data_IF_882391184473
#
_entry.id   IF_882391184473
#
_cell.length_a   1.000
_cell.length_b   1.000
_cell.length_c   1.000
_cell.angle_alpha   90.00
_cell.angle_beta   90.00
_cell.angle_gamma   90.00
#
_symmetry.space_group_name_H-M   'P 1'
#
loop_
_entity.id
_entity.type
_entity.pdbx_description
1 polymer ?
#
# COMPACT_ATOMS: atom_id res chain seq x y z
N UNK A 1 31.60 7.33 -27.83
CA UNK A 1 31.74 8.62 -26.22
C UNK A 1 30.08 8.92 -26.30
N UNK A 2 29.87 8.19 -25.14
CA UNK A 2 28.16 8.77 -24.56
C UNK A 2 28.24 9.80 -23.75
N UNK A 3 27.02 10.39 -24.11
CA UNK A 3 26.93 11.70 -23.81
C UNK A 3 26.25 11.44 -22.81
N UNK A 4 26.47 11.48 -21.54
CA UNK A 4 26.04 11.52 -20.24
C UNK A 4 24.52 12.33 -20.55
N UNK A 5 23.91 12.20 -20.27
CA UNK A 5 22.77 13.23 -20.16
C UNK A 5 22.40 13.82 -18.69
N UNK A 6 22.76 14.26 -18.05
CA UNK A 6 23.04 14.88 -16.61
C UNK A 6 22.23 16.19 -16.34
N UNK A 7 21.54 16.67 -17.48
CA UNK A 7 20.45 18.40 -17.41
C UNK A 7 19.47 17.93 -16.07
N UNK A 8 19.09 18.97 -15.40
CA UNK A 8 17.75 19.36 -14.66
C UNK A 8 16.49 18.76 -15.67
N UNK A 9 15.41 17.70 -15.36
CA UNK A 9 14.23 18.22 -15.89
C UNK A 9 13.70 19.55 -16.53
N UNK A 10 13.84 20.52 -15.92
CA UNK A 10 13.26 21.90 -16.72
C UNK A 10 14.16 22.44 -18.37
N UNK A 11 15.18 22.06 -17.89
CA UNK A 11 16.46 21.95 -19.24
C UNK A 11 15.99 20.93 -20.16
N UNK A 12 15.65 20.17 -19.48
CA UNK A 12 15.48 18.58 -20.62
C UNK A 12 14.13 19.23 -21.36
N UNK A 13 13.46 19.11 -20.53
CA UNK A 13 11.77 19.63 -21.39
C UNK A 13 11.83 21.10 -22.20
N UNK A 14 12.50 21.44 -22.24
CA UNK A 14 12.63 22.93 -22.80
C UNK A 14 14.42 22.72 -23.49
N UNK A 15 14.33 21.37 -24.24
CA UNK A 15 16.05 20.51 -24.92
C UNK A 15 16.81 21.90 -24.80
N UNK A 16 17.34 22.58 -22.95
CA UNK A 16 18.64 23.60 -23.62
C UNK A 16 19.85 22.81 -22.82
N UNK A 17 20.79 23.00 -22.96
CA UNK A 17 22.21 22.74 -22.24
C UNK A 17 21.63 23.55 -20.98
N UNK A 18 22.25 22.07 -19.97
CA UNK A 18 22.13 22.41 -18.29
C UNK A 18 23.66 22.86 -17.70
N UNK A 19 23.80 23.71 -16.87
CA UNK A 19 25.01 23.44 -15.83
C UNK A 19 25.24 22.33 -14.85
N UNK A 20 23.98 21.77 -14.93
CA UNK A 20 24.46 20.76 -13.89
C UNK A 20 24.71 20.82 -12.45
N UNK A 21 24.41 22.51 -11.91
CA UNK A 21 24.96 22.87 -9.93
C UNK A 21 23.83 22.65 -9.80
N UNK A 22 23.87 21.83 -8.19
CA UNK A 22 23.09 22.01 -7.10
C UNK A 22 22.91 22.58 -6.42
N UNK A 23 21.53 22.80 -5.79
CA UNK A 23 20.33 22.23 -5.61
C UNK A 23 19.77 22.55 -7.01
N UNK A 24 19.90 23.83 -7.19
CA UNK A 24 18.80 24.33 -8.19
C UNK A 24 20.54 25.09 -9.73
N UNK A 25 19.82 24.74 -10.94
CA UNK A 25 20.83 25.25 -11.96
C UNK A 25 21.18 26.75 -12.14
N UNK A 26 21.96 27.19 -12.73
CA UNK A 26 21.84 28.72 -12.76
C UNK A 26 20.80 29.34 -13.67
N UNK A 27 20.63 28.45 -14.82
CA UNK A 27 19.78 28.82 -15.80
C UNK A 27 17.69 28.62 -15.62
N UNK A 28 17.70 27.57 -14.38
CA UNK A 28 16.29 27.93 -13.63
C UNK A 28 16.38 28.95 -12.93
N UNK A 29 17.43 29.61 -12.21
CA UNK A 29 17.45 30.64 -11.44
C UNK A 29 17.26 32.02 -11.87
N UNK A 30 18.11 31.90 -13.12
CA UNK A 30 18.02 33.46 -13.88
C UNK A 30 16.52 33.52 -14.41
N UNK A 31 15.58 32.56 -14.57
CA UNK A 31 14.28 32.58 -15.28
C UNK A 31 13.14 32.25 -14.26
N UNK A 32 13.57 32.81 -13.21
CA UNK A 32 12.85 32.67 -12.14
C UNK A 32 11.92 31.38 -11.94
N UNK A 33 12.26 30.00 -12.31
CA UNK A 33 11.57 29.24 -12.14
C UNK A 33 12.26 27.99 -11.34
N UNK A 34 10.79 27.41 -10.50
CA UNK A 34 11.83 26.45 -9.64
C UNK A 34 12.49 24.82 -9.90
N UNK A 35 13.52 24.65 -9.68
CA UNK A 35 14.36 23.42 -9.99
C UNK A 35 14.21 22.38 -10.01
N UNK A 36 13.01 21.95 -10.89
CA UNK A 36 12.46 20.31 -10.64
C UNK A 36 13.44 18.73 -10.84
N UNK A 37 14.44 19.37 -9.96
CA UNK A 37 15.89 18.44 -9.69
C UNK A 37 16.29 17.86 -11.54
N UNK A 38 16.96 16.63 -10.67
CA UNK A 38 17.67 15.64 -11.60
C UNK A 38 17.57 14.38 -11.40
N UNK A 39 16.40 14.14 -10.98
CA UNK A 39 16.01 12.51 -11.11
C UNK A 39 15.08 12.57 -12.52
N UNK A 40 15.61 10.88 -12.74
CA UNK A 40 14.96 10.92 -14.54
C UNK A 40 13.79 10.25 -13.68
N UNK A 41 12.41 10.36 -14.31
CA UNK A 41 11.47 9.70 -13.95
C UNK A 41 11.56 8.41 -15.09
N UNK A 42 11.26 7.10 -14.85
CA UNK A 42 10.96 5.83 -15.79
C UNK A 42 9.97 6.38 -16.71
N UNK A 43 10.32 6.66 -18.13
CA UNK A 43 9.97 7.02 -18.90
C UNK A 43 8.75 5.20 -19.23
N UNK A 44 7.47 5.70 -19.50
CA UNK A 44 6.78 4.86 -20.12
C UNK A 44 6.18 5.36 -21.13
N UNK A 45 6.47 4.96 -22.14
CA UNK A 45 6.05 5.29 -23.68
C UNK A 45 4.73 5.26 -23.46
N UNK A 46 3.75 6.10 -23.09
CA UNK A 46 2.07 5.80 -23.63
C UNK A 46 1.99 5.96 -25.40
N UNK A 47 0.99 4.78 -25.26
CA UNK A 47 0.45 5.23 -26.62
C UNK A 47 -0.79 5.45 -26.24
N UNK A 48 -1.19 6.72 -25.82
CA UNK A 48 -2.94 6.87 -25.43
C UNK A 48 -3.66 7.99 -26.94
N UNK A 49 -4.11 7.89 -27.90
CA UNK A 49 -4.59 8.50 -28.49
C UNK A 49 -4.89 9.41 -28.24
N UNK A 50 -4.79 11.20 -28.60
CA UNK A 50 -5.09 12.14 -28.21
C UNK A 50 -6.40 12.08 -29.39
N UNK A 51 -7.73 12.47 -28.82
CA UNK A 51 -8.45 12.38 -30.29
C UNK A 51 -8.80 14.49 -30.44
N UNK A 52 -7.68 15.09 -31.12
CA UNK A 52 -7.97 16.37 -31.71
C UNK A 52 -7.47 16.44 -32.85
N UNK A 53 -8.94 16.72 -33.81
CA UNK A 53 -9.00 16.89 -35.29
C UNK A 53 -8.06 17.86 -36.13
N UNK A 54 -7.39 17.36 -36.68
CA UNK A 54 -7.11 18.48 -38.03
C UNK A 54 -6.77 18.13 -39.17
N UNK A 55 -7.10 17.69 -40.22
CA UNK A 55 -6.53 17.29 -42.51
C UNK A 55 -5.21 16.50 -41.95
N UNK A 56 -5.57 15.72 -42.47
CA UNK A 56 -5.13 14.96 -43.43
C UNK A 56 -4.19 15.57 -44.66
N UNK A 57 -2.87 14.66 -44.91
CA UNK A 57 -2.97 13.69 -46.02
C UNK A 57 -2.31 12.25 -45.83
N UNK A 58 -3.02 11.15 -46.58
CA UNK A 58 -2.88 9.77 -46.76
C UNK A 58 -2.07 8.82 -45.78
N UNK A 59 -2.84 7.68 -45.59
CA UNK A 59 -2.39 6.42 -44.70
C UNK A 59 -1.12 5.72 -45.33
N UNK A 60 0.13 5.97 -45.29
CA UNK A 60 1.51 4.97 -45.00
C UNK A 60 1.04 3.84 -44.43
N UNK A 61 0.59 2.72 -44.67
CA UNK A 61 0.37 1.60 -43.95
C UNK A 61 1.65 1.27 -43.21
N UNK A 62 2.26 1.44 -42.34
CA UNK A 62 2.73 1.41 -40.96
C UNK A 62 2.21 -0.04 -40.06
N UNK A 63 1.85 -1.22 -40.68
CA UNK A 63 1.81 -2.29 -39.89
C UNK A 63 2.69 -2.50 -38.75
N UNK A 64 3.25 -1.35 -37.72
CA UNK A 64 3.50 -1.66 -36.93
C UNK A 64 3.31 -3.10 -36.03
N UNK A 65 3.73 -4.18 -36.20
CA UNK A 65 3.71 -5.58 -35.42
C UNK A 65 4.34 -5.12 -34.50
N UNK A 66 3.09 -5.94 -33.00
CA UNK A 66 3.65 -5.57 -31.99
C UNK A 66 4.29 -6.81 -31.15
N UNK A 67 5.79 -6.59 -31.86
CA UNK A 67 6.77 -7.70 -31.25
C UNK A 67 6.21 -8.29 -30.25
N UNK A 68 5.45 -9.44 -30.20
CA UNK A 68 6.14 -9.83 -28.29
C UNK A 68 7.27 -9.54 -27.98
N UNK A 69 7.31 -8.93 -26.65
CA UNK A 69 8.53 -8.84 -25.80
C UNK A 69 9.28 -10.97 -25.87
N UNK A 70 10.28 -10.90 -25.85
CA UNK A 70 10.85 -12.57 -26.23
C UNK A 70 10.48 -12.84 -24.38
N UNK A 71 10.33 -14.70 -24.65
CA UNK A 71 9.89 -14.62 -23.77
C UNK A 71 11.15 -14.57 -22.42
N UNK A 72 10.83 -14.66 -21.11
CA UNK A 72 11.90 -14.18 -20.44
C UNK A 72 12.43 -15.85 -19.81
N UNK A 73 14.11 -15.67 -19.75
CA UNK A 73 15.13 -16.56 -19.81
C UNK A 73 14.45 -17.58 -18.73
N UNK A 74 13.69 -18.77 -18.77
CA UNK A 74 13.43 -20.22 -17.81
C UNK A 74 14.35 -19.43 -16.73
N UNK A 75 14.29 -19.39 -15.42
CA UNK A 75 14.88 -19.30 -14.17
C UNK A 75 15.27 -20.77 -14.41
N UNK A 76 15.85 -20.93 -13.52
CA UNK A 76 16.03 -22.69 -12.72
C UNK A 76 15.27 -22.85 -11.92
N UNK A 77 14.66 -23.64 -12.35
CA UNK A 77 13.57 -24.16 -11.66
C UNK A 77 13.88 -24.44 -10.38
N UNK A 78 14.76 -25.10 -9.85
CA UNK A 78 16.11 -25.99 -8.90
C UNK A 78 16.26 -24.65 -8.01
N UNK A 79 16.22 -23.34 -8.55
CA UNK A 79 16.64 -22.20 -7.36
C UNK A 79 15.11 -21.53 -7.41
N UNK A 80 14.14 -21.31 -8.04
CA UNK A 80 13.02 -20.65 -7.40
C UNK A 80 12.15 -21.83 -6.38
N UNK A 81 12.38 -23.04 -6.95
CA UNK A 81 11.20 -24.03 -6.07
C UNK A 81 11.86 -23.84 -4.83
N UNK A 82 12.44 -24.14 -4.17
CA UNK A 82 12.81 -24.31 -2.32
C UNK A 82 12.22 -23.19 -1.98
N UNK A 83 12.53 -21.70 -2.38
CA UNK A 83 12.04 -20.74 -2.04
C UNK A 83 10.57 -20.21 -2.28
N UNK A 84 9.74 -20.92 -2.93
CA UNK A 84 8.62 -20.89 -3.02
C UNK A 84 7.84 -21.65 -2.43
N UNK A 85 8.53 -22.74 -1.57
CA UNK A 85 8.29 -23.90 -0.82
C UNK A 85 8.52 -23.43 0.92
N UNK A 86 9.72 -22.12 0.92
CA UNK A 86 9.77 -21.66 2.12
C UNK A 86 8.89 -20.40 2.13
N UNK A 87 8.38 -19.44 1.26
CA UNK A 87 7.34 -18.85 1.43
C UNK A 87 6.27 -19.23 1.68
N UNK A 88 5.80 -20.79 1.09
CA UNK A 88 4.53 -20.82 1.53
C UNK A 88 4.09 -21.36 3.06
N UNK A 89 5.56 -22.03 3.64
CA UNK A 89 5.61 -22.44 4.81
C UNK A 89 5.98 -21.45 5.64
N UNK A 90 6.70 -20.19 5.19
CA UNK A 90 7.23 -19.11 6.35
C UNK A 90 6.63 -17.91 6.21
N UNK A 91 6.99 -17.31 5.01
CA UNK A 91 6.92 -16.36 4.07
C UNK A 91 5.48 -15.80 4.38
N UNK A 92 4.80 -16.25 4.39
CA UNK A 92 3.21 -16.25 4.30
C UNK A 92 2.65 -15.73 5.52
N UNK A 93 3.25 -16.04 6.49
CA UNK A 93 3.06 -15.92 7.64
C UNK A 93 2.92 -14.30 8.16
N UNK A 94 3.89 -13.47 7.41
CA UNK A 94 4.58 -12.01 7.42
C UNK A 94 3.27 -11.12 6.76
N UNK A 95 2.08 -12.19 6.31
CA UNK A 95 1.26 -11.27 5.10
C UNK A 95 0.09 -11.45 5.47
N UNK A 96 -0.16 -12.46 5.64
CA UNK A 96 -1.62 -13.28 6.72
C UNK A 96 -1.24 -13.46 7.77
N UNK A 97 -2.23 -12.09 8.60
CA UNK A 97 -2.48 -12.03 10.02
C UNK A 97 -3.50 -13.54 10.54
N UNK A 98 -4.43 -13.95 9.67
CA UNK A 98 -4.98 -14.80 10.05
C UNK A 98 -4.91 -16.17 9.48
N UNK A 99 -3.65 -16.60 9.87
CA UNK A 99 -2.88 -18.13 9.75
C UNK A 99 -3.59 -18.88 10.08
N UNK A 100 -4.99 -19.27 10.74
CA UNK A 100 -5.70 -20.27 11.14
C UNK A 100 -5.83 -20.73 9.85
N UNK A 101 -6.20 -20.47 8.68
CA UNK A 101 -7.14 -21.03 7.73
C UNK A 101 -6.03 -22.32 6.98
N UNK A 102 -6.56 -23.21 6.62
CA UNK A 102 -6.09 -24.32 6.10
C UNK A 102 -5.71 -24.05 4.89
N UNK A 103 -6.38 -23.43 3.74
CA UNK A 103 -7.06 -23.36 2.87
C UNK A 103 -5.66 -22.33 1.73
N UNK A 104 -5.42 -21.52 2.27
CA UNK A 104 -4.11 -20.08 1.81
C UNK A 104 -3.03 -21.27 1.26
N UNK A 105 -2.40 -21.97 1.93
CA UNK A 105 -1.06 -22.73 1.47
C UNK A 105 -1.68 -23.58 -0.28
N UNK A 106 -2.90 -24.25 0.12
CA UNK A 106 -3.38 -25.38 -1.16
C UNK A 106 -3.85 -24.30 -2.09
N UNK A 107 -4.36 -22.80 -1.73
CA UNK A 107 -3.82 -21.62 -2.51
C UNK A 107 -2.95 -21.35 -3.84
N UNK A 108 -2.18 -21.01 -2.73
CA UNK A 108 -0.67 -20.91 -3.65
C UNK A 108 -0.09 -21.80 -4.90
N UNK A 109 -0.15 -23.26 -4.19
CA UNK A 109 0.43 -24.21 -4.51
C UNK A 109 -0.70 -24.40 -6.06
N UNK A 110 -1.47 -24.22 -5.88
CA UNK A 110 -2.61 -24.30 -7.21
C UNK A 110 -2.56 -22.80 -8.15
N UNK A 111 -2.26 -21.69 -7.84
CA UNK A 111 -1.90 -20.80 -8.39
C UNK A 111 -0.76 -20.50 -8.97
N UNK A 112 0.44 -21.14 -8.64
CA UNK A 112 2.03 -21.59 -8.77
C UNK A 112 1.40 -22.51 -10.34
N UNK A 113 0.70 -23.28 -10.02
CA UNK A 113 0.57 -24.53 -11.55
C UNK A 113 -0.03 -23.62 -12.41
N UNK A 114 -0.85 -22.96 -12.05
CA UNK A 114 -1.77 -21.59 -13.27
C UNK A 114 -0.91 -20.66 -13.82
N UNK A 115 0.14 -19.97 -13.08
CA UNK A 115 0.98 -18.90 -13.68
C UNK A 115 2.14 -19.24 -12.96
N UNK A 116 3.47 -19.27 -14.04
CA UNK A 116 4.48 -19.35 -13.19
C UNK A 116 4.98 -17.93 -13.07
N UNK A 117 4.81 -17.51 -12.94
CA UNK A 117 4.84 -15.30 -12.15
C UNK A 117 4.62 -15.58 -10.94
N UNK A 118 3.95 -16.19 -10.60
CA UNK A 118 2.94 -16.77 -8.84
C UNK A 118 4.38 -17.58 -7.97
N UNK A 119 4.83 -18.72 -8.84
CA UNK A 119 6.18 -19.21 -8.18
C UNK A 119 7.49 -18.22 -8.65
N UNK A 120 7.70 -17.27 -9.29
CA UNK A 120 8.85 -16.66 -9.51
C UNK A 120 8.93 -15.35 -8.04
N UNK A 121 7.96 -14.78 -7.94
CA UNK A 121 6.95 -13.58 -7.55
C UNK A 121 7.41 -14.48 -5.99
N UNK A 122 6.64 -15.55 -5.75
CA UNK A 122 6.85 -15.89 -4.26
C UNK A 122 8.14 -16.01 -3.64
N UNK A 123 9.10 -16.53 -4.53
CA UNK A 123 10.44 -17.13 -4.59
C UNK A 123 11.12 -15.53 -4.60
N UNK A 124 10.51 -14.52 -4.99
CA UNK A 124 11.65 -13.31 -4.86
C UNK A 124 10.99 -12.44 -3.98
N UNK A 125 9.66 -12.76 -3.56
CA UNK A 125 9.49 -11.88 -2.08
C UNK A 125 10.22 -12.95 -0.93
N UNK A 126 10.26 -13.97 -0.93
CA UNK A 126 10.76 -14.88 0.02
C UNK A 126 12.47 -14.54 0.32
N UNK A 127 13.43 -14.49 -0.76
CA UNK A 127 14.44 -14.21 -1.52
C UNK A 127 14.92 -12.67 -0.33
N UNK A 128 14.34 -11.95 -0.72
CA UNK A 128 14.00 -10.36 -0.36
C UNK A 128 13.30 -10.40 1.29
N UNK A 129 12.52 -11.44 1.60
CA UNK A 129 12.54 -11.57 2.99
C UNK A 129 13.91 -11.91 3.75
N UNK A 130 14.98 -13.19 3.02
CA UNK A 130 15.80 -13.29 3.98
C UNK A 130 17.04 -12.47 3.56
N UNK A 131 17.30 -12.11 2.66
CA UNK A 131 18.45 -10.83 1.83
C UNK A 131 18.17 -9.35 1.78
N UNK A 132 17.39 -8.81 1.74
CA UNK A 132 16.75 -7.30 1.31
C UNK A 132 17.27 -7.07 0.17
N UNK A 133 17.79 -6.08 0.00
CA UNK A 133 18.17 -5.67 -1.40
C UNK A 133 19.69 -6.63 -2.08
N UNK A 134 19.82 -7.62 -1.75
CA UNK A 134 20.81 -7.88 -2.31
C UNK A 134 20.93 -8.29 -3.60
N UNK A 135 21.98 -8.26 -4.27
CA UNK A 135 21.71 -8.98 -5.55
C UNK A 135 20.78 -9.84 -6.23
N UNK A 136 21.36 -10.82 -5.93
CA UNK A 136 20.49 -11.99 -5.78
C UNK A 136 19.04 -11.36 -6.04
N UNK A 137 18.48 -11.12 -5.06
CA UNK A 137 17.33 -10.40 -4.44
C UNK A 137 16.66 -9.41 -5.89
N UNK A 138 17.25 -8.86 -6.03
CA UNK A 138 17.17 -7.65 -7.44
C UNK A 138 16.86 -8.53 -8.70
N UNK A 139 17.88 -9.14 -8.87
CA UNK A 139 17.92 -10.36 -10.10
C UNK A 139 16.65 -10.99 -10.25
N UNK A 140 16.32 -11.68 -8.69
CA UNK A 140 15.22 -12.39 -8.64
C UNK A 140 13.63 -11.37 -9.30
N UNK A 141 13.55 -10.44 -8.34
CA UNK A 141 12.66 -9.74 -8.95
C UNK A 141 12.65 -9.35 -10.44
N UNK A 142 13.83 -8.09 -10.80
CA UNK A 142 13.39 -8.28 -12.39
C UNK A 142 12.95 -9.86 -13.63
N UNK A 143 13.44 -10.38 -12.81
CA UNK A 143 13.06 -11.72 -13.70
C UNK A 143 11.40 -12.20 -13.58
N UNK A 144 10.87 -11.79 -11.93
CA UNK A 144 9.49 -11.99 -11.44
C UNK A 144 8.96 -11.01 -12.79
N UNK A 145 9.36 -9.54 -12.77
CA UNK A 145 8.65 -8.53 -13.36
C UNK A 145 8.39 -8.92 -14.75
N UNK A 146 9.65 -9.60 -15.33
CA UNK A 146 9.61 -10.10 -16.65
C UNK A 146 8.65 -10.93 -16.92
N UNK A 147 8.42 -12.00 -16.38
CA UNK A 147 7.82 -12.87 -16.53
C UNK A 147 6.37 -12.92 -16.44
N UNK A 148 6.02 -11.70 -15.38
CA UNK A 148 4.60 -11.20 -15.27
C UNK A 148 3.99 -10.61 -16.25
N UNK A 149 5.20 -9.58 -16.64
CA UNK A 149 4.80 -8.63 -18.11
C UNK A 149 4.60 -9.84 -18.97
N UNK A 150 5.21 -10.38 -19.06
CA UNK A 150 4.81 -11.77 -20.19
C UNK A 150 3.91 -12.41 -20.36
N UNK A 151 3.37 -12.74 -19.34
CA UNK A 151 1.97 -13.30 -18.73
C UNK A 151 0.70 -12.56 -19.81
N UNK A 152 0.93 -10.95 -18.93
CA UNK A 152 0.03 -10.03 -19.14
C UNK A 152 -0.25 -9.40 -20.21
N UNK A 153 0.94 -9.82 -21.24
CA UNK A 153 0.41 -9.44 -22.71
C UNK A 153 0.31 -10.43 -23.15
N UNK A 154 0.93 -11.83 -23.00
CA UNK A 154 0.06 -13.19 -24.03
C UNK A 154 -1.32 -13.43 -23.97
N UNK A 155 -1.61 -12.79 -22.28
CA UNK A 155 -3.39 -13.69 -21.97
C UNK A 155 -4.18 -12.18 -22.33
N UNK A 156 -3.77 -11.29 -23.36
CA UNK A 156 -4.90 -9.76 -23.21
C UNK A 156 -6.50 -10.12 -22.99
N UNK A 157 -6.73 -11.13 -23.44
CA UNK A 157 -8.32 -11.56 -23.80
C UNK A 157 -8.90 -12.72 -22.87
N UNK A 158 -8.02 -13.21 -21.62
CA UNK A 158 -8.47 -14.35 -20.64
C UNK A 158 -7.80 -14.74 -19.52
N UNK A 159 -7.57 -13.32 -18.80
CA UNK A 159 -6.28 -13.17 -17.77
C UNK A 159 -6.69 -14.12 -16.57
N UNK A 160 -5.94 -15.21 -16.55
CA UNK A 160 -5.97 -16.03 -15.56
C UNK A 160 -5.78 -15.38 -13.85
N UNK A 161 -6.59 -16.41 -12.94
CA UNK A 161 -6.60 -16.30 -11.87
C UNK A 161 -5.30 -16.33 -11.13
N UNK A 162 -4.39 -17.34 -11.46
CA UNK A 162 -3.01 -17.29 -11.66
C UNK A 162 -2.74 -15.84 -11.72
N UNK A 163 -2.57 -15.06 -13.12
CA UNK A 163 -1.65 -13.94 -13.34
C UNK A 163 -2.55 -12.81 -12.24
N UNK A 164 -3.90 -13.15 -11.81
CA UNK A 164 -4.16 -12.29 -11.24
C UNK A 164 -3.48 -12.40 -9.54
N UNK A 165 -3.55 -13.02 -9.13
CA UNK A 165 -2.82 -13.63 -7.90
C UNK A 165 -1.32 -13.00 -8.12
N UNK A 166 -0.94 -13.19 -9.44
CA UNK A 166 0.85 -12.68 -9.35
C UNK A 166 0.78 -11.58 -9.14
N UNK A 167 -0.03 -10.48 -9.89
CA UNK A 167 -0.51 -8.53 -9.46
C UNK A 167 -0.58 -8.65 -8.09
N UNK A 168 -1.41 -9.36 -7.30
CA UNK A 168 -1.11 -9.40 -5.66
C UNK A 168 0.33 -9.12 -5.14
N UNK A 169 0.68 -10.28 -5.23
CA UNK A 169 2.27 -10.85 -5.14
C UNK A 169 3.10 -9.66 -5.36
N UNK A 170 2.93 -9.47 -6.76
CA UNK A 170 3.64 -8.12 -7.40
C UNK A 170 3.86 -6.95 -6.31
N UNK A 171 2.26 -6.11 -6.33
CA UNK A 171 1.80 -5.22 -5.28
C UNK A 171 2.55 -5.72 -3.72
N UNK A 172 2.28 -6.33 -3.26
CA UNK A 172 3.10 -6.89 -1.72
C UNK A 172 4.45 -6.57 -2.15
N UNK A 173 5.04 -7.21 -3.10
CA UNK A 173 7.06 -7.05 -3.11
C UNK A 173 7.43 -5.32 -3.41
N UNK A 174 6.47 -4.91 -3.77
CA UNK A 174 6.16 -3.71 -3.80
C UNK A 174 6.53 -2.35 -2.78
N UNK A 175 5.32 -3.16 -2.35
CA UNK A 175 5.55 -2.06 -0.43
C UNK A 175 6.29 -2.84 0.64
N UNK A 176 6.72 -3.82 0.23
CA UNK A 176 7.97 -4.86 0.94
C UNK A 176 9.24 -3.99 0.59
N UNK A 177 9.37 -3.46 -0.45
CA UNK A 177 10.26 -2.28 -1.19
C UNK A 177 10.47 -0.84 -0.69
N UNK A 178 9.17 -0.60 -0.47
CA UNK A 178 8.73 0.65 -0.04
C UNK A 178 8.50 1.44 -1.55
N UNK A 179 8.46 0.52 -2.49
CA UNK A 179 8.29 0.93 -4.03
C UNK A 179 7.13 1.58 -4.36
N UNK A 180 7.12 2.22 -5.12
CA UNK A 180 5.59 3.16 -5.85
C UNK A 180 4.56 1.47 -6.05
N UNK A 181 3.39 1.05 -5.58
CA UNK A 181 2.91 0.15 -5.83
C UNK A 181 1.46 1.08 -6.58
N UNK A 182 0.44 1.68 -6.27
CA UNK A 182 -0.42 2.09 -6.67
C UNK A 182 -0.33 2.22 -7.96
N UNK A 183 0.34 2.64 -8.63
CA UNK A 183 0.90 2.18 -10.25
C UNK A 183 0.02 0.93 -10.97
N UNK A 184 0.76 -0.27 -10.10
CA UNK A 184 0.06 -0.86 -10.44
C UNK A 184 -1.18 -1.82 -9.88
N UNK A 185 -1.53 -1.43 -9.13
CA UNK A 185 -3.38 -1.50 -8.53
C UNK A 185 -4.05 -1.00 -9.77
N UNK A 186 -3.78 0.18 -10.21
CA UNK A 186 -4.07 0.63 -11.41
C UNK A 186 -3.92 0.34 -12.62
N UNK A 187 -2.79 -0.37 -13.10
CA UNK A 187 -2.62 -1.30 -14.12
C UNK A 187 -3.79 -2.56 -14.07
N UNK A 188 -3.24 -3.50 -12.78
CA UNK A 188 -4.29 -4.48 -12.81
C UNK A 188 -5.89 -4.13 -12.94
N UNK A 189 -6.46 -2.81 -12.26
CA UNK A 189 -8.02 -2.68 -12.35
C UNK A 189 -8.24 -2.46 -14.02
N UNK A 190 -6.91 -1.80 -15.03
CA UNK A 190 -6.96 -1.79 -16.09
C UNK A 190 -7.30 -2.88 -17.14
N UNK A 191 -6.62 -3.94 -16.80
CA UNK A 191 -6.09 -5.21 -17.47
C UNK A 191 -7.56 -5.89 -17.07
N UNK A 192 -8.09 -5.87 -15.87
CA UNK A 192 -9.40 -7.13 -15.20
C UNK A 192 -10.58 -5.69 -15.58
N UNK A 193 -10.41 -4.88 -16.12
CA UNK A 193 -11.71 -4.26 -16.63
C UNK A 193 -12.81 -3.87 -14.52
N UNK A 194 -12.02 -4.11 -14.10
CA UNK A 194 -12.52 -3.74 -12.73
C UNK A 194 -13.34 -2.13 -11.94
N UNK A 195 -12.77 -1.75 -13.28
CA UNK A 195 -13.38 0.01 -13.13
C UNK A 195 -14.81 -0.20 -13.83
N UNK A 196 -15.29 -1.05 -15.01
CA UNK A 196 -16.32 -0.86 -15.77
C UNK A 196 -17.39 -2.03 -15.69
N UNK A 197 -16.35 -3.13 -15.43
CA UNK A 197 -17.85 -4.80 -14.95
C UNK A 197 -16.97 -5.50 -14.11
N UNK A 198 -17.12 -5.61 -12.85
CA UNK A 198 -17.25 -6.01 -11.47
C UNK A 198 -18.03 -7.36 -11.99
N UNK A 199 -17.53 -8.61 -12.39
CA UNK A 199 -18.55 -9.26 -13.20
C UNK A 199 -18.99 -10.63 -11.83
N UNK A 200 -20.28 -9.84 -11.37
CA UNK A 200 -20.89 -10.45 -10.28
C UNK A 200 -21.31 -11.96 -10.06
N UNK A 201 -21.24 -12.56 -10.87
CA UNK A 201 -21.63 -13.97 -11.45
C UNK A 201 -20.10 -14.40 -10.82
N UNK A 202 -19.02 -14.44 -11.72
CA UNK A 202 -17.60 -14.69 -12.05
C UNK A 202 -17.03 -14.74 -10.22
N UNK A 203 -17.24 -13.78 -9.68
CA UNK A 203 -17.11 -13.13 -8.24
C UNK A 203 -17.51 -14.29 -7.12
N UNK A 204 -18.65 -14.18 -7.56
CA UNK A 204 -19.79 -15.39 -6.66
C UNK A 204 -19.41 -16.51 -6.97
N UNK A 205 -18.98 -17.02 -7.85
CA UNK A 205 -18.72 -18.39 -7.71
C UNK A 205 -17.11 -19.31 -7.72
N UNK A 206 -16.30 -17.85 -8.32
CA UNK A 206 -14.90 -18.06 -8.31
C UNK A 206 -14.17 -17.72 -6.97
N UNK A 207 -14.19 -18.68 -6.01
CA UNK A 207 -13.31 -18.45 -4.78
C UNK A 207 -11.93 -17.87 -4.53
N UNK A 208 -10.98 -18.17 -5.66
CA UNK A 208 -9.59 -17.77 -6.12
C UNK A 208 -9.89 -16.37 -6.61
N UNK A 209 -11.13 -16.11 -7.54
CA UNK A 209 -10.85 -14.83 -8.06
C UNK A 209 -10.84 -13.72 -6.91
N UNK A 210 -12.37 -14.37 -6.34
CA UNK A 210 -12.45 -13.11 -5.19
C UNK A 210 -11.54 -13.01 -3.90
N UNK A 211 -11.14 -13.89 -3.67
CA UNK A 211 -9.47 -13.94 -3.14
C UNK A 211 -8.76 -12.74 -3.69
N UNK A 212 -7.96 -12.97 -4.63
CA UNK A 212 -7.06 -12.09 -5.02
C UNK A 212 -7.79 -10.31 -5.11
N UNK A 213 -9.17 -10.66 -5.48
CA UNK A 213 -9.60 -9.05 -5.87
C UNK A 213 -9.77 -8.68 -4.26
N UNK A 214 -10.41 -9.45 -3.68
CA UNK A 214 -10.70 -8.43 -1.99
C UNK A 214 -8.88 -7.92 -1.44
N UNK A 215 -7.54 -8.79 -1.92
CA UNK A 215 -6.38 -7.88 -1.30
C UNK A 215 -6.02 -7.57 -2.09
N UNK A 216 -6.14 -7.27 -3.44
CA UNK A 216 -6.11 -6.24 -4.31
C UNK A 216 -7.04 -4.66 -3.60
N UNK A 217 -8.19 -5.21 -3.15
CA UNK A 217 -8.98 -4.09 -2.71
C UNK A 217 -8.89 -3.28 -1.21
N UNK A 218 -8.30 -4.10 -0.36
CA UNK A 218 -7.74 -3.90 0.94
C UNK A 218 -6.30 -3.01 0.42
N UNK A 219 -5.43 -3.37 -0.81
CA UNK A 219 -4.42 -2.41 -0.74
C UNK A 219 -4.96 -1.14 -1.33
N UNK A 220 -5.88 -0.78 -1.68
CA UNK A 220 -6.39 0.14 -2.16
C UNK A 220 -6.99 1.34 -1.32
N UNK A 221 -7.16 0.82 -0.24
CA UNK A 221 -8.10 1.68 0.49
C UNK A 221 -6.57 2.91 1.18
N UNK A 222 -7.06 4.19 0.72
CA UNK A 222 -6.29 5.46 1.26
C UNK A 222 -5.42 5.10 2.36
N UNK A 223 -6.39 5.10 3.62
CA UNK A 223 -5.54 5.48 5.28
C UNK A 223 -4.70 4.29 5.28
N UNK A 224 -4.61 3.16 4.36
CA UNK A 224 -3.73 1.87 4.63
C UNK A 224 -2.39 2.15 3.60
N UNK A 225 -2.14 3.05 3.14
CA UNK A 225 -1.33 3.40 2.28
C UNK A 225 -1.01 4.54 2.42
N UNK A 226 0.28 4.77 2.72
CA UNK A 226 0.97 6.02 2.72
C UNK A 226 1.83 6.42 1.73
N UNK A 227 1.70 7.70 1.41
CA UNK A 227 3.01 8.18 -0.33
C UNK A 227 2.23 7.74 -1.30
N UNK A 228 0.95 7.38 -1.58
CA UNK A 228 0.01 6.86 -2.97
C UNK A 228 0.43 7.94 -3.79
N UNK A 229 1.23 7.42 -5.05
CA UNK A 229 1.41 8.20 -6.04
C UNK A 229 -0.33 8.09 -7.28
N UNK A 230 -1.17 7.38 -7.14
CA UNK A 230 -1.86 7.38 -7.77
C UNK A 230 -3.18 7.29 -6.48
N UNK A 231 -4.26 8.18 -6.94
CA UNK A 231 -5.58 7.87 -6.17
C UNK A 231 -5.96 7.06 -5.85
N UNK A 232 -6.94 6.22 -5.17
CA UNK A 232 -8.13 5.02 -4.69
C UNK A 232 -8.64 5.50 -5.64
N UNK A 233 -9.06 4.04 -6.29
CA UNK A 233 -10.26 3.61 -7.31
C UNK A 233 -11.20 3.13 -6.64
N UNK A 234 -11.41 2.78 -5.10
CA UNK A 234 -12.17 2.82 -4.33
C UNK A 234 -12.62 0.86 -4.32
N UNK A 235 -11.67 -0.07 -4.59
CA UNK A 235 -12.30 -1.33 -5.27
C UNK A 235 -13.07 -1.88 -4.00
N UNK A 236 -12.25 -1.49 -2.88
CA UNK A 236 -13.16 -2.36 -1.94
C UNK A 236 -14.38 -2.14 -1.78
N UNK A 237 -15.23 -0.93 -1.72
CA UNK A 237 -16.58 0.14 -1.90
C UNK A 237 -17.43 -0.79 -3.00
N UNK A 238 -16.71 -0.62 -4.01
CA UNK A 238 -16.95 -1.67 -5.24
C UNK A 238 -17.44 -3.06 -5.20
N UNK A 239 -16.71 -3.61 -4.30
CA UNK A 239 -16.23 -5.28 -4.04
C UNK A 239 -17.44 -5.36 -3.32
N UNK A 240 -17.85 -4.60 -2.04
CA UNK A 240 -18.61 -4.86 -1.71
C UNK A 240 -19.91 -4.90 -2.03
N UNK A 241 -20.41 -3.57 -2.70
CA UNK A 241 -21.49 -3.40 -3.40
C UNK A 241 -22.05 -4.12 -4.42
N UNK A 242 -20.92 -4.75 -5.09
CA UNK A 242 -20.80 -6.20 -6.05
C UNK A 242 -21.80 -7.36 -4.87
N UNK A 243 -21.53 -7.56 -3.77
CA UNK A 243 -22.19 -8.52 -2.85
C UNK A 243 -22.90 -8.36 -2.41
N UNK A 244 -23.76 -7.18 -2.38
CA UNK A 244 -25.34 -6.40 -1.91
C UNK A 244 -26.52 -7.40 -3.44
N UNK A 245 -26.19 -7.62 -4.22
CA UNK A 245 -26.73 -8.87 -5.45
C UNK A 245 -26.34 -10.16 -5.19
N UNK A 246 -25.83 -10.62 -4.38
CA UNK A 246 -25.31 -12.22 -4.06
C UNK A 246 -26.97 -12.78 -3.08
N UNK A 247 -26.91 -14.36 -3.68
CA UNK A 247 -27.42 -14.46 -2.98
C UNK A 247 -27.09 -14.56 -1.28
N UNK A 248 -27.49 -14.81 -0.15
CA UNK A 248 -26.93 -14.66 0.89
C UNK A 248 -26.56 -13.28 1.08
N UNK A 249 -26.16 -12.15 0.68
CA UNK A 249 -25.84 -10.69 1.13
C UNK A 249 -24.54 -10.57 0.72
N UNK A 250 -23.90 -9.34 1.61
CA UNK A 250 -22.43 -9.46 2.22
C UNK A 250 -22.12 -10.64 2.89
N UNK A 251 -20.63 -11.01 2.17
CA UNK A 251 -19.83 -12.00 3.34
C UNK A 251 -19.67 -10.69 4.14
N UNK A 252 -19.76 -11.75 5.62
CA UNK A 252 -19.62 -11.60 6.84
C UNK A 252 -18.13 -12.25 7.58
N UNK A 253 -17.56 -11.61 8.41
CA UNK A 253 -16.52 -12.18 9.16
C UNK A 253 -15.14 -11.85 9.23
N UNK A 254 -14.06 -12.41 8.94
CA UNK A 254 -12.73 -11.73 8.79
C UNK A 254 -12.24 -11.47 7.77
N UNK A 255 -11.38 -10.53 7.44
CA UNK A 255 -10.34 -10.50 6.00
C UNK A 255 -9.10 -11.08 6.47
N UNK A 256 -8.31 -12.13 5.41
CA UNK A 256 -7.57 -13.07 5.76
C UNK A 256 -6.62 -12.25 5.81
N UNK A 257 -6.08 -11.24 5.08
CA UNK A 257 -5.11 -11.45 5.11
C UNK A 257 -4.68 -9.87 6.15
N UNK A 258 -5.14 -8.97 6.18
CA UNK A 258 -5.49 -7.87 7.30
C UNK A 258 -5.57 -8.41 8.72
N UNK A 259 -6.42 -9.25 8.58
CA UNK A 259 -7.10 -9.87 10.10
C UNK A 259 -8.13 -9.19 10.62
N UNK A 260 -8.66 -8.01 9.67
CA UNK A 260 -9.70 -7.21 10.22
C UNK A 260 -11.02 -7.30 10.20
N UNK A 261 -12.11 -7.10 10.41
CA UNK A 261 -13.94 -7.32 10.77
C UNK A 261 -13.83 -6.46 9.02
N UNK A 262 -14.68 -7.46 8.14
CA UNK A 262 -14.90 -6.66 6.92
C UNK A 262 -15.68 -5.68 6.95
N UNK A 263 -16.89 -5.61 7.97
CA UNK A 263 -17.53 -4.56 8.27
C UNK A 263 -16.68 -3.17 8.49
N UNK A 264 -15.64 -3.45 9.45
CA UNK A 264 -14.66 -2.43 9.72
C UNK A 264 -13.53 -1.91 8.62
N UNK A 265 -13.64 -2.59 7.96
CA UNK A 265 -12.85 -2.07 6.59
C UNK A 265 -13.74 -1.60 5.72
N UNK A 266 -15.07 -1.40 5.69
CA UNK A 266 -16.16 -0.78 5.28
C UNK A 266 -16.28 0.73 5.30
N UNK A 267 -15.99 1.01 6.50
CA UNK A 267 -16.00 1.96 7.64
C UNK A 267 -14.75 2.84 6.83
N UNK A 268 -13.73 2.16 6.83
CA UNK A 268 -12.42 3.13 6.13
C UNK A 268 -12.62 3.12 4.80
N UNK A 269 -12.66 1.89 3.94
CA UNK A 269 -13.23 2.39 2.31
C UNK A 269 -14.13 3.90 2.06
N UNK A 270 -15.04 3.89 2.85
CA UNK A 270 -15.98 4.89 2.58
C UNK A 270 -15.38 6.31 3.53
N UNK A 271 -13.89 6.29 3.49
CA UNK A 271 -13.32 7.57 4.10
C UNK A 271 -12.74 8.52 2.97
N UNK A 272 -13.40 8.51 2.15
CA UNK A 272 -13.22 9.17 0.43
C UNK A 272 -14.40 9.90 -0.05
N UNK A 273 -15.29 9.49 0.53
CA UNK A 273 -16.95 9.84 0.17
C UNK A 273 -17.95 10.10 0.93
N UNK A 274 -17.36 9.84 2.04
CA UNK A 274 -19.03 9.84 3.39
C UNK A 274 -18.22 10.86 3.98
N UNK A 275 -19.51 11.91 4.96
CA UNK A 275 -18.71 12.99 5.64
C UNK A 275 -18.25 12.27 7.02
N UNK A 276 -17.16 13.30 7.35
CA UNK A 276 -16.33 12.82 8.47
C UNK A 276 -17.04 12.63 9.85
N UNK A 277 -18.19 13.26 10.09
CA UNK A 277 -18.83 13.08 11.76
C UNK A 277 -19.82 11.51 10.93
N UNK A 278 -19.92 11.49 10.17
CA UNK A 278 -20.66 10.43 9.85
C UNK A 278 -19.84 9.14 10.53
N UNK A 279 -18.61 9.05 9.40
CA UNK A 279 -17.55 7.88 9.78
C UNK A 279 -17.10 7.91 11.51
N UNK A 280 -16.98 8.82 11.70
CA UNK A 280 -16.55 8.99 13.38
C UNK A 280 -17.98 8.05 14.58
N UNK A 281 -18.99 8.70 13.73
CA UNK A 281 -20.29 8.17 14.31
C UNK A 281 -19.98 6.37 14.30
N UNK A 282 -20.16 6.03 12.94
CA UNK A 282 -20.14 4.69 12.62
C UNK A 282 -18.88 4.10 13.26
N UNK A 283 -17.70 4.23 13.36
CA UNK A 283 -16.61 3.92 14.00
C UNK A 283 -17.29 3.70 15.65
N UNK A 284 -17.36 4.89 16.29
CA UNK A 284 -17.93 4.78 17.57
C UNK A 284 -18.76 3.74 18.41
N UNK A 285 -19.95 3.90 17.12
CA UNK A 285 -20.77 2.88 17.50
C UNK A 285 -20.75 1.35 16.75
N UNK A 286 -19.43 0.73 16.14
CA UNK A 286 -19.01 -0.14 15.93
C UNK A 286 -18.53 -1.43 16.78
N UNK A 287 -19.49 -2.10 16.79
CA UNK A 287 -19.64 -3.60 17.15
C UNK A 287 -19.30 -4.94 16.45
N UNK A 288 -18.29 -5.77 17.15
CA UNK A 288 -17.85 -7.25 16.09
C UNK A 288 -19.06 -7.89 16.86
N UNK A 289 -19.97 -8.36 15.59
CA UNK A 289 -21.00 -9.22 16.17
C UNK A 289 -21.13 -10.73 15.35
N UNK A 290 -19.43 -10.98 15.46
CA UNK A 290 -19.35 -11.86 15.12
C UNK A 290 -18.82 -13.15 16.30
N UNK A 291 -19.25 -15.02 16.39
CA UNK A 291 -18.49 -15.62 17.32
C UNK A 291 -17.09 -15.23 17.52
N UNK A 292 -16.82 -15.87 18.88
CA UNK A 292 -15.64 -16.22 19.65
C UNK A 292 -14.33 -15.83 18.57
N UNK A 293 -14.03 -15.00 18.78
CA UNK A 293 -12.34 -14.19 18.68
C UNK A 293 -11.21 -14.42 19.91
N UNK A 294 -10.52 -14.46 19.49
CA UNK A 294 -8.86 -14.30 20.91
C UNK A 294 -9.62 -13.31 21.63
N UNK A 295 -9.41 -13.42 22.79
CA UNK A 295 -9.22 -11.69 23.33
C UNK A 295 -8.17 -10.62 22.78
N UNK A 296 -6.83 -11.34 22.21
CA UNK A 296 -6.13 -10.25 21.77
C UNK A 296 -6.32 -9.77 20.34
N UNK A 297 -7.26 -10.66 19.84
CA UNK A 297 -8.07 -9.81 18.66
C UNK A 297 -8.57 -9.25 18.49
N UNK A 298 -9.54 -9.21 19.51
CA UNK A 298 -10.65 -7.86 20.16
C UNK A 298 -9.66 -6.61 20.30
N UNK A 299 -8.86 -6.63 21.16
CA UNK A 299 -8.08 -5.06 21.75
C UNK A 299 -7.33 -4.55 20.09
N UNK A 300 -7.04 -5.73 19.40
CA UNK A 300 -6.37 -5.36 17.72
C UNK A 300 -7.28 -4.78 17.00
N UNK A 301 -8.31 -5.12 16.97
CA UNK A 301 -9.86 -4.44 16.55
C UNK A 301 -9.77 -3.54 16.99
N UNK A 302 -10.08 -3.12 18.34
CA UNK A 302 -10.34 -1.74 18.88
C UNK A 302 -9.72 -1.01 18.81
N UNK A 303 -7.93 -0.95 18.72
CA UNK A 303 -6.95 -0.41 18.72
C UNK A 303 -6.85 0.48 17.22
N UNK A 304 -7.50 -0.32 15.99
CA UNK A 304 -7.46 0.07 14.92
C UNK A 304 -9.09 0.97 14.40
N UNK A 305 -9.80 0.39 15.44
CA UNK A 305 -11.24 1.22 15.37
C UNK A 305 -10.82 2.76 15.82
N UNK A 306 -9.97 2.76 17.32
CA UNK A 306 -9.88 3.73 17.74
C UNK A 306 -8.66 4.58 17.31
N UNK A 307 -7.74 3.97 16.31
CA UNK A 307 -7.17 4.82 15.53
C UNK A 307 -7.60 5.56 14.34
N UNK A 308 -8.69 4.50 13.84
CA UNK A 308 -9.77 5.28 12.61
C UNK A 308 -10.05 6.91 12.93
N UNK A 309 -10.58 6.72 14.28
CA UNK A 309 -11.22 8.32 14.67
C UNK A 309 -10.67 8.99 14.85
N UNK A 310 -9.39 8.52 15.34
CA UNK A 310 -7.91 10.00 15.91
C UNK A 310 -7.38 9.95 14.21
N UNK A 311 -7.45 8.94 13.54
CA UNK A 311 -7.22 9.77 12.23
C UNK A 311 -8.11 10.47 11.80
N UNK A 312 -8.87 10.06 11.54
CA UNK A 312 -10.04 11.26 10.81
C UNK A 312 -9.85 12.34 11.64
N UNK A 313 -10.55 12.63 12.77
CA UNK A 313 -10.51 13.76 13.99
C UNK A 313 -8.87 14.74 13.22
N UNK A 314 -7.90 14.11 12.59
CA UNK A 314 -6.82 14.25 12.76
C UNK A 314 -6.87 15.24 11.39
N UNK A 315 -6.70 14.67 9.76
CA UNK A 315 -7.08 14.88 9.36
C UNK A 315 -7.90 16.10 8.32
N UNK A 316 -8.96 16.24 9.77
CA UNK A 316 -10.14 17.01 9.47
C UNK A 316 -9.82 18.48 10.37
N UNK A 317 -8.44 18.41 11.55
CA UNK A 317 -7.87 19.10 12.45
C UNK A 317 -7.25 20.01 11.02
N UNK A 318 -6.34 19.29 10.24
CA UNK A 318 -5.48 19.67 8.91
C UNK A 318 -6.09 20.03 7.86
N UNK A 319 -7.06 19.89 7.58
CA UNK A 319 -8.08 20.30 6.11
C UNK A 319 -8.61 21.81 6.44
N UNK A 320 -9.27 21.92 7.64
CA UNK A 320 -9.65 22.99 8.37
C UNK A 320 -8.35 24.42 8.57
N UNK A 321 -6.93 23.92 9.13
CA UNK A 321 -6.01 24.75 8.97
C UNK A 321 -5.75 25.30 7.62
N UNK A 322 -5.60 24.39 6.56
CA UNK A 322 -5.15 24.12 5.26
C UNK A 322 -6.10 25.31 4.70
N UNK A 323 -7.30 25.77 4.99
CA UNK A 323 -8.33 26.35 4.47
C UNK A 323 -8.59 27.67 5.47
N UNK A 324 -7.91 27.95 6.53
CA UNK A 324 -7.81 29.27 7.51
C UNK A 324 -6.35 30.09 7.63
N UNK A 325 -6.12 30.43 6.43
CA UNK A 325 -4.71 30.87 6.54
C UNK A 325 -4.61 32.38 7.17
N UNK A 326 -5.46 32.24 7.88
CA UNK A 326 -5.67 33.56 8.69
C UNK A 326 -6.49 34.09 9.85
N UNK A 327 -6.55 33.23 10.78
CA UNK A 327 -7.28 32.99 12.30
C UNK A 327 -5.93 32.61 13.50
N UNK A 328 -6.02 33.08 14.37
CA UNK A 328 -4.79 33.03 15.57
C UNK A 328 -4.25 32.01 15.51
N UNK A 329 -3.00 32.03 15.74
CA UNK A 329 -2.17 31.20 15.75
C UNK A 329 -2.18 30.40 17.33
N UNK A 330 -2.82 30.64 18.11
CA UNK A 330 -2.32 30.44 19.59
C UNK A 330 -4.08 29.79 20.25
N UNK A 331 -4.94 29.35 19.71
CA UNK A 331 -6.32 29.63 20.29
C UNK A 331 -7.15 28.48 19.88
N UNK A 332 -6.63 27.16 19.21
CA UNK A 332 -6.96 26.44 19.05
C UNK A 332 -6.31 24.63 19.61
N UNK A 333 -5.78 25.01 20.43
CA UNK A 333 -5.16 23.81 21.95
C UNK A 333 -6.13 23.45 22.51
N UNK A 334 -7.32 24.05 22.71
CA UNK A 334 -8.30 23.48 23.71
C UNK A 334 -8.49 22.11 23.48
N UNK A 335 -7.83 21.51 24.01
CA UNK A 335 -8.53 20.05 24.56
C UNK A 335 -8.89 19.50 23.65
N UNK A 336 -8.53 18.78 22.94
CA UNK A 336 -9.79 18.27 21.62
C UNK A 336 -9.87 16.76 22.87
N UNK A 337 -10.99 16.51 22.73
CA UNK A 337 -10.83 15.18 23.41
C UNK A 337 -10.18 13.93 23.36
N UNK A 338 -9.44 13.48 24.58
CA UNK A 338 -8.21 12.76 24.42
C UNK A 338 -8.71 11.44 25.02
N UNK A 339 -9.97 11.13 25.11
CA UNK A 339 -10.08 10.28 25.96
C UNK A 339 -10.21 8.94 24.75
N UNK A 340 -10.22 9.10 23.52
CA UNK A 340 -10.25 8.18 22.73
C UNK A 340 -8.53 7.56 22.12
N UNK A 341 -8.11 8.52 22.68
CA UNK A 341 -6.42 8.47 22.15
C UNK A 341 -5.95 8.31 23.46
N UNK A 342 -6.29 8.16 24.76
CA UNK A 342 -6.12 7.72 25.67
C UNK A 342 -6.30 6.11 25.91
N UNK A 343 -7.46 5.93 25.25
CA UNK A 343 -7.85 4.80 25.45
C UNK A 343 -7.06 3.82 24.23
N UNK A 344 -6.63 4.60 23.02
CA UNK A 344 -6.04 3.73 21.87
C UNK A 344 -4.74 3.75 22.76
N UNK A 345 -3.90 4.30 23.44
CA UNK A 345 -2.83 4.36 24.19
C UNK A 345 -2.37 2.64 24.97
N UNK A 346 -3.69 2.68 25.83
CA UNK A 346 -3.86 1.46 26.60
C UNK A 346 -4.36 0.05 26.19
N UNK A 347 -4.70 0.12 24.82
CA UNK A 347 -4.62 -0.91 24.50
C UNK A 347 -3.96 -1.34 23.29
N UNK A 348 -3.48 -0.46 23.12
CA UNK A 348 -1.48 -0.65 22.02
C UNK A 348 -0.94 -0.85 23.74
N UNK A 349 -0.67 -0.65 24.47
CA UNK A 349 -0.01 -0.94 25.96
C UNK A 349 -0.28 -2.53 26.29
N UNK A 350 -1.93 -3.18 25.91
CA UNK A 350 -2.13 -4.39 26.53
C UNK A 350 -1.64 -5.11 25.26
N UNK A 351 -1.84 -4.96 24.22
CA UNK A 351 -1.25 -5.63 23.00
C UNK A 351 0.07 -5.60 23.45
N UNK A 352 0.57 -4.55 23.54
CA UNK A 352 2.65 -5.09 23.54
C UNK A 352 2.93 -5.96 24.93
N UNK A 353 2.27 -5.74 26.20
CA UNK A 353 2.85 -6.51 27.28
C UNK A 353 2.41 -8.04 27.18
N UNK A 354 1.26 -8.19 26.14
CA UNK A 354 0.70 -9.83 25.81
C UNK A 354 1.61 -10.35 24.67
N UNK A 355 2.18 -9.47 23.89
CA UNK A 355 2.95 -10.00 22.74
C UNK A 355 4.60 -10.53 23.21
N UNK A 356 4.91 -10.48 24.21
CA UNK A 356 6.09 -10.34 24.79
C UNK A 356 6.48 -12.15 24.99
N UNK A 357 4.94 -12.93 25.25
CA UNK A 357 4.44 -14.16 24.94
C UNK A 357 4.68 -14.99 23.36
N UNK A 358 5.68 -15.67 23.32
CA UNK A 358 6.22 -16.59 22.09
C UNK A 358 4.94 -16.48 21.19
N UNK A 359 3.90 -17.22 21.88
CA UNK A 359 2.85 -17.06 20.93
C UNK A 359 1.99 -16.07 20.67
N UNK A 360 2.01 -14.83 20.70
CA UNK A 360 1.34 -13.48 20.03
C UNK A 360 2.19 -12.71 19.58
N UNK A 361 3.77 -13.31 20.23
CA UNK A 361 4.20 -12.60 19.05
C UNK A 361 4.55 -11.38 17.76
N UNK A 362 3.56 -11.98 17.13
CA UNK A 362 3.27 -12.16 15.45
C UNK A 362 2.04 -10.58 15.60
N UNK A 363 1.46 -10.47 16.67
CA UNK A 363 0.03 -9.81 16.78
C UNK A 363 0.82 -8.13 16.76
N UNK A 364 2.13 -7.51 16.80
CA UNK A 364 2.64 -6.55 17.06
C UNK A 364 2.73 -5.80 15.63
N UNK A 365 3.46 -6.96 14.43
CA UNK A 365 2.83 -6.51 13.12
C UNK A 365 0.91 -5.64 12.84
N UNK A 366 0.20 -6.15 13.53
CA UNK A 366 -1.03 -5.75 13.48
C UNK A 366 -0.94 -4.09 14.01
N UNK A 367 -0.42 -3.64 14.88
CA UNK A 367 -0.34 -2.34 15.37
C UNK A 367 0.72 -1.34 14.35
N UNK A 368 0.60 -1.57 13.27
CA UNK A 368 1.93 -0.38 12.28
C UNK A 368 0.56 0.87 12.16
N UNK A 369 -0.63 0.40 11.56
CA UNK A 369 -1.75 1.32 11.23
C UNK A 369 -1.94 2.31 12.91
N UNK A 370 -2.48 1.47 13.89
CA UNK A 370 -2.84 2.22 15.29
C UNK A 370 -1.10 3.03 15.81
N UNK A 371 -0.58 2.61 15.38
CA UNK A 371 0.94 2.61 16.09
C UNK A 371 1.67 4.33 14.87
N UNK A 372 1.16 4.11 13.66
CA UNK A 372 2.03 5.53 13.30
C UNK A 372 0.48 6.82 13.30
N UNK A 373 -0.43 6.53 13.72
CA UNK A 373 -1.65 7.55 13.81
C UNK A 373 -1.51 7.53 15.35
N UNK A 374 -1.37 6.76 15.99
CA UNK A 374 -0.70 7.52 17.54
C UNK A 374 0.15 8.59 17.32
N UNK A 375 1.47 8.16 16.91
CA UNK A 375 2.82 8.98 16.71
C UNK A 375 2.77 10.47 16.19
N UNK A 376 1.78 10.44 15.44
CA UNK A 376 1.35 11.56 14.53
C UNK A 376 0.85 12.50 15.62
N UNK A 377 -0.25 12.40 16.61
CA UNK A 377 -0.42 13.11 17.48
C UNK A 377 0.45 13.44 18.72
N UNK A 378 1.44 14.35 18.30
CA UNK A 378 3.10 15.29 18.60
C UNK A 378 2.83 15.57 19.59
N UNK A 379 1.44 16.59 19.71
CA UNK A 379 1.93 17.65 21.49
C UNK A 379 1.06 16.82 22.08
N UNK A 380 0.50 15.68 21.54
CA UNK A 380 -0.44 14.83 22.97
C UNK A 380 0.64 14.04 23.28
N UNK A 381 1.58 13.94 23.19
CA UNK A 381 3.04 12.49 23.33
C UNK A 381 3.79 13.26 24.04
N UNK A 382 4.11 14.65 23.81
CA UNK A 382 5.07 15.70 24.30
C UNK A 382 4.34 16.12 25.93
N UNK A 383 3.23 16.26 25.85
CA UNK A 383 2.37 16.44 27.04
C UNK A 383 1.97 14.69 27.64
N UNK A 384 2.46 13.97 27.29
CA UNK A 384 2.03 12.62 27.94
C UNK A 384 3.37 11.48 27.77
N UNK A 385 4.75 12.11 28.61
CA UNK A 385 5.45 11.21 28.74
C UNK A 385 5.60 9.46 28.45
N UNK A 386 4.45 8.75 29.43
CA UNK A 386 4.19 7.50 29.74
C UNK A 386 3.83 6.97 27.95
N UNK A 387 2.90 7.79 27.26
CA UNK A 387 2.58 7.51 26.15
C UNK A 387 3.92 7.33 24.60
N UNK A 388 4.41 8.46 25.18
CA UNK A 388 5.68 8.26 24.61
C UNK A 388 6.57 7.53 24.57
N UNK A 389 6.68 6.79 25.78
CA UNK A 389 7.48 5.35 26.28
C UNK A 389 6.71 4.31 25.56
N UNK A 390 5.60 4.20 25.19
CA UNK A 390 4.59 3.21 25.10
C UNK A 390 4.87 3.16 23.47
N UNK A 391 5.16 4.09 22.57
CA UNK A 391 5.40 4.16 21.44
C UNK A 391 6.55 4.13 21.03
N UNK A 392 7.85 4.50 21.94
CA UNK A 392 8.87 3.76 21.80
C UNK A 392 9.52 2.67 21.64
N UNK A 393 8.78 2.14 22.87
CA UNK A 393 9.03 0.36 23.09
C UNK A 393 8.71 -0.48 22.39
N UNK A 394 7.64 -0.20 21.52
CA UNK A 394 6.62 -0.88 20.76
C UNK A 394 7.17 -1.15 19.37
N UNK A 395 7.71 0.40 19.04
CA UNK A 395 8.78 0.87 17.90
C UNK A 395 9.83 0.02 17.98
N UNK A 396 11.11 -0.36 18.72
CA UNK A 396 11.52 -0.60 18.94
C UNK A 396 11.76 -2.35 18.98
N UNK A 397 10.35 -2.80 19.91
CA UNK A 397 10.59 -4.49 19.70
C UNK A 397 9.84 -4.49 18.07
N UNK A 398 9.49 -3.79 16.91
CA UNK A 398 8.84 -4.27 16.10
C UNK A 398 10.44 -3.82 14.96
N UNK A 399 11.34 -2.98 14.95
CA UNK A 399 12.58 -3.11 14.80
C UNK A 399 13.35 -4.45 14.90
N UNK A 400 13.05 -4.84 16.24
CA UNK A 400 14.30 -6.15 16.75
C UNK A 400 13.77 -6.96 15.84
N UNK A 401 12.86 -7.48 15.37
CA UNK A 401 12.34 -8.80 15.10
C UNK A 401 12.35 -8.75 13.11
N UNK A 402 14.00 -8.19 12.97
CA UNK A 402 14.44 -8.28 11.70
C UNK A 402 13.31 -7.61 10.73
N UNK A 403 12.33 -6.89 11.27
CA UNK A 403 11.16 -6.31 10.37
C UNK A 403 12.15 -5.19 8.92
N UNK A 404 11.09 -5.24 8.57
CA UNK A 404 11.87 -4.92 6.62
C UNK A 404 12.30 -3.56 6.97
N UNK A 405 12.36 -3.20 5.32
CA UNK A 405 12.98 -1.80 5.52
C UNK A 405 11.31 -1.22 5.25
N UNK A 406 10.46 -1.90 5.05
CA UNK A 406 8.90 -0.98 5.38
C UNK A 406 9.12 -0.27 6.29
N UNK A 407 9.31 -0.62 7.76
CA UNK A 407 9.20 -0.24 9.25
C UNK A 407 10.07 0.92 9.57
N UNK A 408 11.33 0.61 9.03
CA UNK A 408 12.66 1.58 9.08
C UNK A 408 12.16 2.65 8.27
N UNK A 409 11.77 2.83 6.89
CA UNK A 409 10.97 4.01 5.64
C UNK A 409 9.95 4.31 7.24
N UNK A 410 8.90 4.14 7.32
CA UNK A 410 7.76 4.60 8.03
C UNK A 410 8.61 5.12 9.68
N UNK A 411 8.97 4.31 10.38
CA UNK A 411 9.50 4.97 11.54
C UNK A 411 10.54 6.34 11.38
N UNK A 412 11.41 6.20 10.58
CA UNK A 412 12.48 7.08 9.79
C UNK A 412 10.93 8.67 9.91
N UNK A 413 9.87 8.38 8.98
CA UNK A 413 9.66 9.61 8.99
C UNK A 413 8.50 10.06 9.74
N UNK A 414 8.25 9.16 10.95
CA UNK A 414 7.45 9.27 12.33
C UNK A 414 8.57 10.54 13.09
N UNK A 415 10.37 10.45 13.03
CA UNK A 415 11.28 10.82 13.15
C UNK A 415 10.91 12.28 13.29
N UNK A 416 11.11 12.33 11.22
CA UNK A 416 10.85 13.90 10.93
C UNK A 416 9.24 14.50 11.53
N UNK A 417 8.38 13.70 11.72
CA UNK A 417 7.24 14.49 12.16
C UNK A 417 7.02 14.56 13.94
N UNK A 418 7.88 13.93 14.60
CA UNK A 418 8.52 14.07 16.29
C UNK A 418 8.91 15.62 16.10
N UNK A 419 10.01 15.97 15.15
CA UNK A 419 11.24 16.73 14.95
C UNK A 419 10.16 18.15 14.52
N UNK A 420 9.44 18.01 13.53
CA UNK A 420 8.51 18.98 13.43
C UNK A 420 7.55 19.03 14.32
N UNK A 421 6.95 18.61 15.31
CA UNK A 421 6.42 18.99 16.48
C UNK A 421 5.08 19.11 16.15
N UNK A 422 4.62 19.55 14.77
CA UNK A 422 3.00 20.36 14.51
C UNK A 422 2.15 18.94 14.76
N UNK A 423 0.87 19.20 15.16
CA UNK A 423 -0.34 18.57 14.99
C UNK A 423 -0.58 17.89 13.55
N UNK A 424 -0.08 18.72 12.41
CA UNK A 424 -0.44 18.61 11.25
C UNK A 424 0.49 17.82 10.52
N UNK A 425 1.89 17.47 10.75
CA UNK A 425 2.41 16.88 10.00
C UNK A 425 1.83 15.90 8.83
N UNK A 426 2.60 16.42 7.11
CA UNK A 426 1.43 15.45 6.46
C UNK A 426 2.45 14.44 5.90
N UNK A 427 2.52 13.45 6.08
CA UNK A 427 3.21 12.07 6.75
C UNK A 427 3.16 11.69 5.10
N UNK A 428 1.97 12.19 4.43
CA UNK A 428 1.71 11.09 2.53
C UNK A 428 2.41 12.32 1.90
N UNK A 429 2.72 13.29 2.21
CA UNK A 429 4.05 14.65 1.43
C UNK A 429 5.02 14.31 1.30
N UNK A 430 5.59 13.50 3.34
CA UNK A 430 6.70 13.54 3.02
C UNK A 430 7.00 12.24 2.45
N UNK A 431 6.28 11.10 2.97
CA UNK A 431 6.36 9.77 1.72
C UNK A 431 6.46 9.94 0.44
N UNK A 432 5.55 10.45 -0.40
CA UNK A 432 5.50 11.21 -1.69
C UNK A 432 7.01 11.76 -2.02
N UNK A 433 7.42 12.81 -1.03
CA UNK A 433 8.82 13.69 -1.40
C UNK A 433 9.93 12.74 -1.29
N UNK A 434 10.29 11.31 -0.66
CA UNK A 434 10.98 10.50 -0.36
C UNK A 434 10.74 9.66 -1.51
N UNK A 435 10.06 9.76 -2.47
CA UNK A 435 9.52 8.58 -3.50
C UNK A 435 8.96 7.51 -2.95
N UNK A 436 8.54 7.13 -1.48
CA UNK A 436 8.34 5.92 -1.24
C UNK A 436 6.56 5.78 -0.86
N UNK A 437 6.64 4.30 -1.23
CA UNK A 437 5.18 4.23 -1.00
C UNK A 437 5.19 2.58 -0.08
N UNK A 438 3.97 2.95 0.57
CA UNK A 438 4.36 1.82 1.83
C UNK A 438 2.78 1.67 2.61
N UNK A 439 2.44 0.00 2.69
CA UNK A 439 1.51 -0.53 3.18
C UNK A 439 1.36 -0.39 4.65
N UNK A 440 0.83 0.10 5.03
CA UNK A 440 0.18 -0.02 7.30
C UNK A 440 -0.22 -1.03 7.70
N UNK A 441 -0.94 -2.18 6.58
CA UNK A 441 -1.44 -3.14 7.09
C UNK A 441 -0.89 -4.67 6.56
#
# INVERSE_FOLDING_TARGET
>A
MIRLRGGCNNCRRHRKKCDQQRPCCTRCKSRGYECSGYSNPPRWVNYAADPTVSSNPAPQDVTSSLALPAPPPKYETHMTQPLFQQYVNYGLRMFCKGYSKSWIQPYFVDMSTQSPSVLILSAAIQLYINQGSSVPALECVDLALRTFRYEVVSYRDTVSAGTLSAGVLLCKLNFLQAQPCTPYICMMSEVYHLNTQMNFLVLQQNVVVRHALELLAVMDIPQFVLGRVCPSLGLWKRFREAQDTWEGGRLRGIEVVSGMPMDLLDIFADAAHDDTENLILRLSEWEWQGDTAEYLQYNLWDAWRLAGIVDLRRRERCRRRLQNTQADYDADESCADTSVLDRLMAVISIIFDDSRLPKYRHVLIGLIFPLVVASLEVPYLKRHTRAKQIVDDVQNAIKAERTYNLTKVVFRILDDAWNDGSSCYDIDARARFQGVEVALM
#
